data_IF_643562416343
#
_entry.id   IF_643562416343
#
_cell.length_a   1.000
_cell.length_b   1.000
_cell.length_c   1.000
_cell.angle_alpha   90.00
_cell.angle_beta   90.00
_cell.angle_gamma   90.00
#
_symmetry.space_group_name_H-M   'P 1'
#
loop_
_entity.id
_entity.type
_entity.pdbx_description
1 polymer ?
#
# COMPACT_ATOMS: atom_id res chain seq x y z
N UNK A 1 9.45 17.76 7.65
CA UNK A 1 8.16 18.24 7.64
C UNK A 1 7.75 16.61 7.56
N UNK A 2 6.80 16.56 8.45
CA UNK A 2 5.75 14.72 8.62
C UNK A 2 4.87 15.17 7.57
N UNK A 3 4.84 14.22 6.72
CA UNK A 3 4.25 13.84 6.08
C UNK A 3 2.76 13.22 6.27
N UNK A 4 1.73 13.79 6.12
CA UNK A 4 0.59 12.95 7.01
C UNK A 4 0.51 11.70 6.22
N UNK A 5 0.15 10.36 7.07
CA UNK A 5 -0.06 9.04 6.22
C UNK A 5 -0.82 8.94 4.90
N UNK A 6 -1.79 10.18 4.87
CA UNK A 6 -2.78 10.17 3.51
C UNK A 6 -2.91 10.75 2.66
N UNK A 7 -1.39 11.04 2.62
CA UNK A 7 -0.73 12.15 1.43
C UNK A 7 0.75 11.23 1.41
N UNK A 8 1.16 10.22 1.71
CA UNK A 8 2.62 9.66 1.64
C UNK A 8 2.14 8.39 0.17
N UNK A 9 3.41 8.95 -0.63
CA UNK A 9 2.94 8.25 -1.59
C UNK A 9 3.51 7.17 -1.76
N UNK A 10 3.20 6.12 -2.54
CA UNK A 10 3.61 4.29 -2.17
C UNK A 10 5.26 4.07 -2.10
N UNK A 11 6.15 4.79 -2.95
CA UNK A 11 7.08 4.74 -2.91
C UNK A 11 7.89 5.13 -1.72
N UNK A 12 7.46 6.13 -1.00
CA UNK A 12 7.70 6.55 -0.33
C UNK A 12 7.26 6.10 1.67
N UNK A 13 6.19 5.31 1.50
CA UNK A 13 6.09 4.11 2.65
C UNK A 13 6.62 3.09 2.27
N UNK A 14 6.54 2.52 1.11
CA UNK A 14 7.26 1.05 1.31
C UNK A 14 8.52 1.39 1.78
N UNK A 15 9.35 2.14 1.11
CA UNK A 15 10.68 2.44 1.68
C UNK A 15 10.96 2.75 3.07
N UNK A 16 9.70 3.46 3.54
CA UNK A 16 9.78 3.68 5.24
C UNK A 16 9.64 1.62 6.26
N UNK A 17 8.69 1.41 5.66
CA UNK A 17 8.36 0.01 5.50
C UNK A 17 9.42 -0.94 5.60
N UNK A 18 10.27 -1.00 4.58
CA UNK A 18 11.96 -2.35 4.49
C UNK A 18 12.34 -1.38 5.35
N UNK A 19 12.89 -0.45 5.93
CA UNK A 19 13.43 0.47 6.83
C UNK A 19 13.90 -0.14 8.54
N UNK A 20 11.87 -0.04 8.27
CA UNK A 20 10.91 -0.43 9.73
C UNK A 20 11.79 -2.16 9.80
N UNK A 21 11.52 -3.01 9.26
CA UNK A 21 11.54 -4.58 8.84
C UNK A 21 12.88 -4.87 8.87
N UNK A 22 13.82 -4.40 8.47
CA UNK A 22 15.32 -4.13 8.88
C UNK A 22 15.68 -3.92 9.88
N UNK A 23 15.59 -2.98 10.48
CA UNK A 23 15.65 -2.82 12.25
C UNK A 23 14.50 -3.62 12.91
N UNK A 24 13.60 -4.11 12.72
CA UNK A 24 13.35 -5.37 13.66
C UNK A 24 14.62 -6.81 13.50
N UNK A 25 14.70 -7.24 12.23
CA UNK A 25 15.42 -8.48 12.21
C UNK A 25 16.77 -7.58 12.30
N UNK A 26 17.18 -6.70 12.73
CA UNK A 26 18.15 -6.65 13.73
C UNK A 26 18.26 -6.76 15.03
N UNK A 27 17.33 -7.19 15.86
CA UNK A 27 17.10 -7.64 16.78
C UNK A 27 17.50 -6.94 18.04
N UNK A 28 18.11 -5.92 17.44
CA UNK A 28 18.62 -4.66 18.99
C UNK A 28 17.47 -3.88 19.53
N UNK A 29 16.70 -3.89 19.06
CA UNK A 29 15.85 -2.80 19.74
C UNK A 29 15.08 -3.19 21.20
N UNK A 30 15.40 -1.64 21.80
CA UNK A 30 14.60 -2.30 23.21
C UNK A 30 13.00 -2.13 22.76
N UNK A 31 11.78 -3.18 23.86
CA UNK A 31 11.35 -3.44 23.67
C UNK A 31 9.73 -2.70 23.00
N UNK A 32 10.02 -2.03 23.86
CA UNK A 32 9.16 -0.41 23.63
C UNK A 32 9.40 0.27 21.85
N UNK A 33 10.55 0.05 21.37
CA UNK A 33 10.56 0.65 20.42
C UNK A 33 10.51 -0.38 19.23
N UNK A 34 10.83 -1.58 19.73
CA UNK A 34 10.34 -2.96 18.46
C UNK A 34 8.76 -3.08 18.12
N UNK A 35 7.71 -2.27 19.31
CA UNK A 35 6.50 -2.24 19.49
C UNK A 35 5.82 -1.46 18.36
N UNK A 36 6.36 0.27 18.81
CA UNK A 36 6.50 1.21 18.30
C UNK A 36 6.77 0.73 17.04
N UNK A 37 7.54 0.37 16.14
CA UNK A 37 8.16 -0.22 14.91
C UNK A 37 7.14 -1.13 13.92
N UNK A 38 6.84 -1.89 15.08
CA UNK A 38 5.87 -2.41 14.35
C UNK A 38 4.45 -2.61 13.86
N UNK A 39 3.83 -1.14 14.77
CA UNK A 39 2.83 -0.47 14.80
C UNK A 39 2.72 0.48 13.44
N UNK A 40 3.78 0.71 13.59
CA UNK A 40 4.42 1.67 12.50
C UNK A 40 4.16 0.96 11.42
N UNK A 41 4.57 -0.12 11.43
CA UNK A 41 4.83 -1.15 9.69
C UNK A 41 3.71 -1.37 9.57
N UNK A 42 2.79 -1.74 10.58
CA UNK A 42 1.30 -2.68 10.10
C UNK A 42 0.10 -1.36 9.63
N UNK A 43 0.71 -0.30 9.96
CA UNK A 43 0.12 0.82 9.38
C UNK A 43 0.06 1.47 8.09
N UNK A 44 1.77 1.74 7.94
CA UNK A 44 2.18 1.36 6.72
C UNK A 44 1.96 0.50 5.46
N UNK A 45 1.81 -0.93 5.70
CA UNK A 45 1.31 -2.05 5.04
C UNK A 45 -0.20 -1.87 4.46
N UNK A 46 -1.33 -1.33 5.51
CA UNK A 46 -2.36 -1.17 4.88
C UNK A 46 -2.67 -0.22 3.72
N UNK A 47 -1.63 1.04 4.58
CA UNK A 47 -1.53 1.89 3.30
C UNK A 47 -0.82 1.61 2.09
N UNK A 48 0.17 1.00 1.88
CA UNK A 48 0.85 0.54 0.44
C UNK A 48 -0.69 -0.48 0.04
N UNK A 49 -1.06 -1.40 0.33
CA UNK A 49 -2.82 -2.36 0.31
C UNK A 49 -3.53 -1.33 -0.63
N UNK A 50 -3.80 -0.37 0.53
CA UNK A 50 -4.98 0.84 -0.35
C UNK A 50 -4.66 1.12 -1.46
N UNK A 51 -3.25 1.88 -1.63
CA UNK A 51 -2.85 2.44 -2.65
C UNK A 51 -2.94 1.37 -4.27
N UNK A 52 -2.43 0.07 -3.95
CA UNK A 52 -2.33 -0.69 -4.61
C UNK A 52 -3.85 -1.30 -4.96
N UNK A 53 -4.47 -1.43 -4.02
CA UNK A 53 -6.40 -1.47 -4.90
C UNK A 53 -6.81 -0.42 -5.94
N UNK A 54 -6.88 1.22 -5.39
CA UNK A 54 -6.77 1.78 -5.68
C UNK A 54 -6.13 1.76 -7.56
N UNK A 55 -5.16 1.68 -7.42
CA UNK A 55 -4.21 1.61 -8.18
C UNK A 55 -4.57 0.45 -9.60
N UNK A 56 -4.80 -0.76 -9.10
CA UNK A 56 -5.63 -1.63 -9.84
C UNK A 56 -7.37 -1.39 -10.11
N UNK A 57 -7.91 -0.65 -9.30
CA UNK A 57 -9.31 -0.35 -10.08
C UNK A 57 -9.18 0.65 -11.07
N UNK A 58 -8.21 1.55 -10.95
CA UNK A 58 -7.85 2.52 -12.15
C UNK A 58 -7.60 1.76 -13.50
N UNK A 59 -6.26 0.72 -13.31
CA UNK A 59 -6.16 -0.05 -14.96
C UNK A 59 -7.43 -0.98 -15.68
N UNK A 60 -8.47 -1.53 -14.59
CA UNK A 60 -9.28 -2.40 -14.90
C UNK A 60 -10.28 -1.78 -15.08
N UNK A 61 -10.28 -0.30 -15.33
CA UNK A 61 -11.29 0.75 -15.74
C UNK A 61 -10.57 1.28 -17.10
N UNK A 62 -9.45 1.00 -17.03
CA UNK A 62 -8.82 1.50 -18.91
C UNK A 62 -8.96 0.18 -19.52
N UNK A 63 -9.22 -1.41 -18.98
CA UNK A 63 -9.01 -2.33 -20.07
C UNK A 63 -10.13 -2.52 -20.95
N UNK A 64 -9.79 -1.93 -22.02
CA UNK A 64 -9.77 -1.72 -23.84
C UNK A 64 -10.46 -2.99 -24.47
N UNK A 65 -11.43 -2.77 -24.83
CA UNK A 65 -11.97 -3.81 -25.96
C UNK A 65 -10.63 -4.21 -27.10
N UNK A 66 -11.02 -5.80 -27.69
CA UNK A 66 -9.71 -5.85 -28.46
C UNK A 66 -10.00 -4.59 -29.48
N UNK A 67 -10.59 -3.94 -29.92
CA UNK A 67 -10.82 -2.95 -30.74
C UNK A 67 -10.27 -1.47 -30.36
N UNK A 68 -9.86 -1.02 -29.56
CA UNK A 68 -9.07 0.18 -28.80
C UNK A 68 -10.00 1.02 -28.19
N UNK A 69 -11.55 0.63 -28.07
CA UNK A 69 -12.64 1.80 -27.17
C UNK A 69 -12.05 1.45 -25.80
N UNK A 70 -11.92 2.85 -25.60
CA UNK A 70 -12.34 2.64 -23.80
C UNK A 70 -13.36 2.47 -23.43
N UNK A 71 -13.85 1.01 -22.83
CA UNK A 71 -15.00 1.63 -22.05
C UNK A 71 -15.62 0.95 -20.30
N UNK A 72 -16.02 1.98 -19.96
CA UNK A 72 -15.98 1.69 -18.38
C UNK A 72 -16.47 0.83 -17.67
N UNK A 73 -16.36 -0.13 -17.70
CA UNK A 73 -17.07 -1.41 -17.79
C UNK A 73 -16.60 -1.93 -15.87
N UNK A 74 -18.05 -1.95 -14.88
CA UNK A 74 -18.17 -1.82 -13.36
C UNK A 74 -17.18 -3.25 -13.46
N UNK A 75 -16.28 -3.10 -12.41
CA UNK A 75 -15.51 -3.99 -12.30
C UNK A 75 -16.05 -4.95 -11.44
N UNK A 76 -15.96 -6.60 -11.84
CA UNK A 76 -16.62 -7.78 -10.44
C UNK A 76 -16.25 -7.91 -9.82
N UNK A 77 -15.08 -7.30 -9.21
CA UNK A 77 -14.44 -8.00 -7.85
C UNK A 77 -15.19 -7.66 -6.34
N UNK A 78 -16.62 -7.63 -6.61
CA UNK A 78 -17.92 -7.47 -5.30
C UNK A 78 -18.00 -9.23 -5.52
N UNK A 79 -17.43 -10.21 -6.12
CA UNK A 79 -17.93 -11.04 -5.96
C UNK A 79 -17.09 -12.46 -5.27
N UNK A 80 -15.86 -11.92 -4.91
CA UNK A 80 -15.12 -12.73 -3.72
C UNK A 80 -15.16 -11.99 -2.42
N UNK A 81 -16.10 -11.98 -1.43
CA UNK A 81 -16.58 -12.27 -0.10
C UNK A 81 -17.23 -13.64 0.41
#
# INVERSE_FOLDING_TARGET
>A
MTIELSNLPFEEAMRELEAIVRKLEEGRLPLDEAIKNYERGAILRTHCENLLKDAKLKVDQIVVSPEGTLSLERSPLEDEI
#
